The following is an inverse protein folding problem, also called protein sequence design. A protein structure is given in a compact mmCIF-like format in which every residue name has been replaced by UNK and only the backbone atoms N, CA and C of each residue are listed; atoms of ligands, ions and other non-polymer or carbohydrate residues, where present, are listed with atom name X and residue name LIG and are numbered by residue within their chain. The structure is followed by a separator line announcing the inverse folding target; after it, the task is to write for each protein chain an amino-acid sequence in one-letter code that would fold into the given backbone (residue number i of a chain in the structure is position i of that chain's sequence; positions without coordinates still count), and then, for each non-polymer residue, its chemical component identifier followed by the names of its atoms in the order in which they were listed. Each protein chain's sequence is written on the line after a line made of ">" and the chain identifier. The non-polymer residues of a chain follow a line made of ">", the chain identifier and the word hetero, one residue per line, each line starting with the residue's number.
data_IF_035041466895
#
_entry.id   IF_035041466895
#
_cell.length_a   1.000
_cell.length_b   1.000
_cell.length_c   1.000
_cell.angle_alpha   90.00
_cell.angle_beta   90.00
_cell.angle_gamma   90.00
#
_symmetry.space_group_name_H-M   'P 1'
#
loop_
_entity.id
_entity.type
_entity.pdbx_description
1 polymer ?
#
# COMPACT_ATOMS: atom_id res chain seq x y z
N UNK A 1 5.51 18.41 5.39
CA UNK A 1 5.08 17.41 4.36
C UNK A 1 4.40 18.33 3.45
N UNK A 2 4.48 17.98 2.40
CA UNK A 2 3.88 19.20 1.12
C UNK A 2 2.51 18.89 1.35
N UNK A 3 1.55 20.43 1.28
CA UNK A 3 0.41 20.54 1.64
C UNK A 3 -0.22 19.61 0.69
N UNK A 4 0.00 18.89 -0.92
CA UNK A 4 -0.42 18.32 -2.05
C UNK A 4 -0.80 16.48 -1.41
N UNK A 5 0.80 16.23 -0.99
CA UNK A 5 0.83 14.57 -0.89
C UNK A 5 -0.36 14.75 0.72
N UNK A 6 -0.16 15.43 1.62
CA UNK A 6 -0.73 15.69 2.79
C UNK A 6 -2.10 15.29 2.92
N UNK A 7 -2.55 16.18 1.95
CA UNK A 7 -4.62 16.51 1.13
C UNK A 7 -4.66 14.87 0.50
N UNK A 8 -3.51 14.79 -0.47
CA UNK A 8 -4.06 12.89 -0.89
C UNK A 8 -4.14 11.97 -0.40
N UNK A 9 -3.10 12.03 0.79
CA UNK A 9 -3.10 10.52 1.79
C UNK A 9 -4.34 10.80 3.06
N UNK A 10 -4.60 11.99 2.95
CA UNK A 10 -5.59 12.00 4.16
C UNK A 10 -7.31 11.36 3.25
N UNK A 11 -7.50 12.54 2.29
CA UNK A 11 -8.52 12.06 1.22
C UNK A 11 -8.74 10.87 0.99
N UNK A 12 -7.65 9.78 0.16
CA UNK A 12 -7.60 8.70 -0.04
C UNK A 12 -7.86 7.72 1.18
N UNK A 13 -7.22 7.89 2.35
CA UNK A 13 -7.65 7.27 3.31
C UNK A 13 -8.93 7.15 3.79
N UNK A 14 -9.84 8.38 4.13
CA UNK A 14 -10.86 8.04 4.26
C UNK A 14 -11.65 7.57 3.41
N UNK A 15 -11.62 7.94 1.74
CA UNK A 15 -12.64 7.25 0.68
C UNK A 15 -12.18 5.78 0.67
N UNK A 16 -11.07 5.18 1.23
CA UNK A 16 -10.79 4.00 1.53
C UNK A 16 -11.46 3.18 2.19
N UNK A 17 -11.60 3.73 3.43
CA UNK A 17 -11.72 3.31 4.63
C UNK A 17 -13.75 3.32 4.48
N UNK A 18 -14.15 4.52 3.75
CA UNK A 18 -15.71 4.25 3.55
C UNK A 18 -15.79 2.79 2.39
N UNK A 19 -15.44 3.23 1.56
CA UNK A 19 -15.48 1.86 0.49
C UNK A 19 -15.46 0.78 1.60
N UNK A 20 -14.25 0.33 2.16
CA UNK A 20 -14.22 -0.95 2.97
C UNK A 20 -15.20 -1.02 3.82
N UNK A 21 -15.78 0.01 5.00
CA UNK A 21 -16.67 -0.21 5.80
C UNK A 21 -17.93 -0.02 5.56
N UNK A 22 -18.50 0.24 4.24
CA UNK A 22 -19.69 0.00 3.60
C UNK A 22 -19.93 -1.28 2.65
N UNK A 23 -19.26 -2.13 2.54
CA UNK A 23 -18.71 -3.97 2.31
C UNK A 23 -19.14 -3.61 1.33
N UNK A 24 -19.05 -2.18 0.68
CA UNK A 24 -18.62 -2.59 -1.12
C UNK A 24 -17.16 -2.68 -1.55
N UNK A 25 -16.60 -3.41 -1.19
CA UNK A 25 -15.14 -4.01 -2.15
C UNK A 25 -15.55 -3.75 -3.42
N UNK A 26 -14.96 -3.18 -4.41
CA UNK A 26 -15.37 -3.36 -5.67
C UNK A 26 -15.13 -5.03 -6.73
N UNK A 27 -13.95 -5.16 -5.86
CA UNK A 27 -12.78 -6.64 -5.85
C UNK A 27 -13.50 -7.89 -5.20
N UNK A 28 -14.25 -8.87 -5.58
CA UNK A 28 -14.80 -9.73 -4.93
C UNK A 28 -13.70 -10.62 -4.62
N UNK A 29 -12.69 -10.59 -3.80
CA UNK A 29 -11.56 -11.62 -3.62
C UNK A 29 -12.71 -12.29 -2.64
N UNK A 30 -12.84 -13.44 -3.39
CA UNK A 30 -13.61 -15.23 -2.72
C UNK A 30 -15.53 -14.37 -1.69
N UNK A 31 -15.76 -15.57 -1.76
CA UNK A 31 -16.97 -15.47 -1.17
C UNK A 31 -16.65 -15.89 0.20
N UNK A 32 -16.16 -14.89 1.52
CA UNK A 32 -15.86 -14.81 2.29
C UNK A 32 -16.02 -13.99 3.46
N UNK A 33 -17.13 -14.40 4.25
CA UNK A 33 -17.99 -13.68 5.18
C UNK A 33 -17.31 -12.58 5.37
N UNK A 34 -17.70 -10.70 5.24
CA UNK A 34 -16.74 -9.86 5.72
C UNK A 34 -16.52 -9.78 7.44
N UNK A 35 -15.13 -9.72 7.77
CA UNK A 35 -14.45 -9.82 8.92
C UNK A 35 -15.26 -8.97 9.89
N UNK A 36 -15.81 -9.19 11.05
CA UNK A 36 -16.68 -8.33 11.84
C UNK A 36 -16.13 -7.26 11.70
N UNK A 37 -17.36 -5.87 12.14
CA UNK A 37 -16.31 -4.47 12.12
C UNK A 37 -15.00 -3.65 13.02
N UNK A 38 -15.28 -4.71 13.70
CA UNK A 38 -13.72 -4.75 15.18
C UNK A 38 -12.65 -5.07 14.56
N UNK A 39 -12.47 -5.97 13.80
CA UNK A 39 -10.81 -6.71 13.03
C UNK A 39 -10.81 -6.12 11.77
N UNK A 40 -11.62 -5.25 11.20
CA UNK A 40 -11.74 -4.74 10.03
C UNK A 40 -10.23 -3.95 10.14
N UNK A 41 -9.27 -4.00 9.82
CA UNK A 41 -7.94 -3.04 9.99
C UNK A 41 -7.83 -1.94 8.87
N UNK A 42 -8.42 -0.55 9.63
CA UNK A 42 -7.91 0.68 8.88
C UNK A 42 -7.05 1.20 7.89
N UNK A 43 -7.17 1.07 6.63
CA UNK A 43 -6.28 1.58 5.76
C UNK A 43 -5.19 2.58 6.32
N UNK A 44 -4.32 2.72 6.09
CA UNK A 44 -3.40 3.94 6.64
C UNK A 44 -2.19 3.32 5.73
N UNK A 45 -1.85 4.95 5.16
CA UNK A 45 -0.43 5.04 4.14
C UNK A 45 0.53 4.71 5.30
N UNK A 46 2.17 4.49 4.73
CA UNK A 46 3.20 4.82 5.44
C UNK A 46 3.56 6.02 5.42
N UNK A 47 3.89 6.74 6.70
CA UNK A 47 3.96 8.01 6.74
C UNK A 47 4.35 8.49 6.10
N UNK A 48 6.07 7.88 6.01
CA UNK A 48 6.95 8.91 4.55
C UNK A 48 6.57 8.36 3.41
N UNK A 49 7.21 9.15 1.99
CA UNK A 49 7.26 8.36 0.65
C UNK A 49 8.43 8.57 0.16
N UNK A 50 8.72 7.73 -1.35
CA UNK A 50 9.94 7.82 -1.90
C UNK A 50 9.62 8.84 -3.05
N UNK A 51 10.17 9.50 -3.45
CA UNK A 51 10.14 10.23 -4.40
C UNK A 51 11.40 10.34 -5.19
N UNK A 52 11.41 10.15 -6.21
CA UNK A 52 12.86 10.34 -7.50
C UNK A 52 12.55 10.69 -9.08
N UNK A 53 12.96 11.73 -9.45
CA UNK A 53 12.63 12.11 -10.92
C UNK A 53 13.89 11.27 -11.71
N UNK A 54 12.80 10.51 -12.75
CA UNK A 54 13.13 9.68 -14.02
C UNK A 54 13.86 10.67 -14.85
N UNK A 55 15.23 10.13 -15.09
CA UNK A 55 15.89 11.03 -16.21
C UNK A 55 15.89 10.42 -17.39
N UNK A 56 16.19 9.08 -17.81
CA UNK A 56 16.16 8.27 -19.05
C UNK A 56 15.70 6.87 -18.69
N UNK A 57 16.07 6.20 -19.79
CA UNK A 57 14.97 4.85 -19.93
C UNK A 57 15.48 3.05 -18.59
N UNK A 58 17.24 3.54 -18.41
CA UNK A 58 17.77 2.84 -18.05
C UNK A 58 17.14 3.29 -16.41
N UNK A 59 17.38 3.70 -15.91
CA UNK A 59 16.47 4.09 -14.67
C UNK A 59 14.82 4.23 -14.17
N UNK A 60 14.10 4.18 -15.55
CA UNK A 60 12.90 3.82 -15.58
C UNK A 60 12.69 2.19 -15.57
N UNK A 61 13.75 1.27 -16.68
CA UNK A 61 13.58 0.30 -16.32
C UNK A 61 13.62 -0.65 -15.17
N UNK A 62 14.75 0.20 -14.30
CA UNK A 62 15.17 -0.47 -13.10
C UNK A 62 14.31 -0.26 -11.62
N UNK A 63 13.02 0.92 -12.20
CA UNK A 63 12.18 1.12 -11.45
C UNK A 63 11.10 -0.12 -11.41
N UNK A 64 10.61 -0.44 -12.60
CA UNK A 64 9.19 -1.58 -13.14
C UNK A 64 10.32 -2.41 -12.90
N UNK A 65 11.24 -3.64 -13.11
CA UNK A 65 12.08 -4.29 -12.33
C UNK A 65 11.64 -4.45 -11.12
N UNK A 66 12.23 -3.19 -10.28
CA UNK A 66 11.84 -3.43 -8.65
C UNK A 66 10.55 -3.44 -8.55
N UNK A 67 9.12 -2.74 -8.76
CA UNK A 67 8.06 -2.96 -8.89
C UNK A 67 7.53 -4.56 -8.79
N UNK A 68 8.11 -5.09 -10.22
CA UNK A 68 7.54 -6.29 -10.34
C UNK A 68 8.14 -7.86 -9.26
N UNK A 69 9.69 -7.33 -9.03
CA UNK A 69 10.17 -8.19 -8.32
C UNK A 69 9.75 -7.86 -6.74
N UNK A 70 9.60 -6.88 -6.67
CA UNK A 70 9.37 -6.34 -5.05
C UNK A 70 8.70 -7.25 -3.86
N UNK A 71 7.11 -7.92 -3.96
CA UNK A 71 6.26 -8.66 -3.99
C UNK A 71 7.41 -10.05 -3.71
N UNK A 72 8.30 -10.92 -4.96
CA UNK A 72 8.30 -11.91 -4.53
C UNK A 72 9.81 -11.68 -3.88
N UNK A 73 10.11 -10.77 -3.24
CA UNK A 73 11.56 -10.50 -2.86
C UNK A 73 11.37 -10.30 -1.23
N UNK A 74 9.81 -10.03 -1.03
CA UNK A 74 9.65 -9.03 0.28
C UNK A 74 9.49 -10.13 1.61
N UNK A 75 10.31 -11.83 1.49
CA UNK A 75 9.93 -12.42 2.52
C UNK A 75 11.77 -12.42 2.88
N UNK A 76 13.02 -11.57 2.05
CA UNK A 76 13.64 -11.79 1.93
C UNK A 76 14.36 -10.61 2.68
N UNK A 77 13.38 -9.61 2.55
CA UNK A 77 13.97 -8.14 2.36
C UNK A 77 13.80 -7.67 4.23
N UNK A 78 15.24 -6.77 4.39
CA UNK A 78 15.52 -6.52 5.87
C UNK A 78 14.57 -5.91 6.60
N UNK A 79 14.06 -5.01 5.96
CA UNK A 79 13.09 -4.13 6.75
C UNK A 79 11.24 -4.77 6.90
N UNK A 80 11.83 -6.29 6.56
CA UNK A 80 9.99 -7.09 6.65
C UNK A 80 10.01 -7.11 8.28
N UNK A 81 8.75 -6.82 8.90
CA UNK A 81 8.79 -6.94 10.04
C UNK A 81 8.34 -8.77 11.00
N UNK A 82 8.03 -9.50 9.41
CA UNK A 82 8.24 -10.97 10.16
C UNK A 82 9.56 -11.41 10.29
N UNK A 83 10.26 -10.67 9.57
CA UNK A 83 12.03 -11.22 10.27
C UNK A 83 12.43 -10.87 11.33
N UNK A 84 12.10 -9.91 11.79
CA UNK A 84 12.34 -9.35 12.57
C UNK A 84 12.14 -9.96 14.18
N UNK A 85 11.30 -10.28 13.99
CA UNK A 85 10.54 -11.37 15.48
C UNK A 85 10.89 -12.51 15.85
N UNK A 86 12.29 -13.07 15.02
CA UNK A 86 12.77 -14.18 15.96
C UNK A 86 13.20 -14.01 17.32
#
# INVERSE_FOLDING_TARGET
>A
MSTIIGSYKSITIRTINEIVGTGHCPVQIGQGNALPLREQKNFAWQPRFYEHIIRDEIELNKIREYIINNPLNWELDIENPERIKS
#
